data_IF_875704438670
#
_entry.id   IF_875704438670
#
_cell.length_a   1.000
_cell.length_b   1.000
_cell.length_c   1.000
_cell.angle_alpha   90.00
_cell.angle_beta   90.00
_cell.angle_gamma   90.00
#
_symmetry.space_group_name_H-M   'P 1'
#
loop_
_entity.id
_entity.type
_entity.pdbx_description
1 polymer ?
#
# COMPACT_ATOMS: atom_id res chain seq x y z
N UNK A 1 -16.22 0.20 -21.91
CA UNK A 1 -16.35 0.57 -20.65
C UNK A 1 -14.85 0.70 -20.46
N UNK A 2 -14.43 1.75 -20.27
CA UNK A 2 -13.12 2.02 -19.07
C UNK A 2 -13.36 1.36 -17.85
N UNK A 3 -12.28 0.95 -17.52
CA UNK A 3 -12.34 0.15 -16.34
C UNK A 3 -11.01 0.94 -15.70
N UNK A 4 -11.07 2.75 -15.25
CA UNK A 4 -10.26 3.12 -14.38
C UNK A 4 -10.60 3.53 -12.96
N UNK A 5 -11.89 3.20 -12.70
CA UNK A 5 -12.29 3.46 -11.16
C UNK A 5 -12.21 2.59 -9.84
N UNK A 6 -11.24 1.37 -10.06
CA UNK A 6 -10.89 0.14 -9.08
C UNK A 6 -10.32 0.70 -8.29
N UNK A 7 -9.53 1.64 -8.72
CA UNK A 7 -8.04 2.07 -7.61
C UNK A 7 -7.61 3.25 -7.88
N UNK A 8 -7.78 4.33 -6.59
CA UNK A 8 -7.64 5.51 -6.98
C UNK A 8 -5.95 5.57 -6.43
N UNK A 9 -5.45 6.05 -7.66
CA UNK A 9 -3.92 6.23 -7.35
C UNK A 9 -3.04 7.79 -7.51
N UNK A 10 -2.63 8.18 -6.04
CA UNK A 10 -2.41 9.78 -6.02
C UNK A 10 -1.05 9.89 -5.72
N UNK A 11 0.19 10.76 -5.97
CA UNK A 11 1.03 11.27 -5.86
C UNK A 11 1.42 12.14 -4.75
N UNK A 12 2.45 11.99 -4.00
CA UNK A 12 2.34 13.36 -3.10
C UNK A 12 3.85 13.85 -2.79
N UNK A 13 4.07 14.74 -2.10
CA UNK A 13 5.65 15.13 -1.83
C UNK A 13 6.09 13.98 -0.54
N UNK A 14 7.27 13.56 -0.47
CA UNK A 14 7.99 13.08 0.03
C UNK A 14 8.41 13.86 1.54
N UNK A 15 7.46 13.29 2.52
CA UNK A 15 7.80 14.38 3.92
C UNK A 15 8.63 13.82 4.51
N UNK A 16 9.64 14.73 4.97
CA UNK A 16 10.74 14.49 5.72
C UNK A 16 11.16 15.66 6.81
N UNK A 17 11.68 15.47 8.15
CA UNK A 17 11.68 16.69 8.84
C UNK A 17 13.12 16.70 8.86
N UNK A 18 13.84 18.08 8.64
CA UNK A 18 15.11 18.21 9.26
C UNK A 18 15.51 19.12 7.11
N UNK A 19 15.75 20.67 7.55
CA UNK A 19 16.03 21.25 6.48
C UNK A 19 17.63 20.94 5.74
N UNK A 20 17.82 20.51 4.63
CA UNK A 20 19.02 21.05 3.80
C UNK A 20 18.48 21.03 2.11
N UNK A 21 18.34 21.45 1.63
CA UNK A 21 17.80 21.86 0.15
C UNK A 21 18.67 20.15 -1.10
N UNK A 22 17.55 19.44 -1.06
CA UNK A 22 17.91 18.62 -2.15
C UNK A 22 16.22 18.18 -2.82
N UNK A 23 15.75 18.83 -3.85
CA UNK A 23 15.36 18.42 -4.64
C UNK A 23 13.85 17.65 -4.04
N UNK A 24 12.83 18.09 -3.60
CA UNK A 24 11.57 17.46 -2.88
C UNK A 24 10.73 17.44 -4.01
N UNK A 25 11.19 15.98 -4.69
CA UNK A 25 10.39 15.38 -5.97
C UNK A 25 8.88 14.71 -5.65
N UNK A 26 8.02 15.24 -6.58
CA UNK A 26 6.93 14.22 -5.81
C UNK A 26 7.34 13.23 -6.42
N UNK A 27 7.20 12.22 -5.34
CA UNK A 27 7.67 10.53 -6.01
C UNK A 27 7.32 9.49 -5.12
N UNK A 28 6.67 10.19 -3.64
CA UNK A 28 5.26 9.38 -3.13
C UNK A 28 4.20 8.73 -3.76
N UNK A 29 4.01 7.38 -4.14
CA UNK A 29 3.11 6.94 -4.91
C UNK A 29 2.02 6.29 -3.22
N UNK A 30 1.45 7.04 -3.69
CA UNK A 30 -0.47 6.14 -2.63
C UNK A 30 -1.53 5.55 -4.06
N UNK A 31 -2.07 4.22 -3.25
CA UNK A 31 -3.07 3.72 -4.07
C UNK A 31 -4.01 3.37 -2.58
N UNK A 32 -5.52 3.95 -3.08
CA UNK A 32 -6.34 3.61 -1.93
C UNK A 32 -7.78 3.17 -2.93
N UNK A 33 -8.20 2.07 -2.32
CA UNK A 33 -9.48 1.30 -2.95
C UNK A 33 -10.35 1.09 -1.77
N UNK A 34 -11.56 1.34 -1.97
CA UNK A 34 -12.58 0.79 -0.71
C UNK A 34 -12.64 -1.03 -0.81
N UNK A 35 -12.08 -1.41 0.12
CA UNK A 35 -12.22 -2.66 0.17
C UNK A 35 -13.52 -3.54 -0.09
N UNK A 36 -14.80 -2.73 0.20
CA UNK A 36 -16.05 -3.13 0.43
C UNK A 36 -16.60 -3.35 -1.30
N UNK A 37 -16.09 -2.56 -1.61
CA UNK A 37 -16.26 -2.40 -3.36
C UNK A 37 -15.37 -3.01 -4.49
N UNK A 38 -14.62 -3.54 -3.60
CA UNK A 38 -13.52 -4.45 -4.40
C UNK A 38 -14.49 -5.71 -4.64
N UNK A 39 -14.43 -6.17 -5.57
CA UNK A 39 -15.48 -7.22 -6.81
C UNK A 39 -14.64 -8.15 -6.89
N UNK A 40 -13.39 -7.78 -7.09
CA UNK A 40 -12.08 -8.72 -7.60
C UNK A 40 -11.22 -8.99 -6.65
N UNK A 41 -11.92 -9.04 -5.31
CA UNK A 41 -11.25 -9.99 -4.26
C UNK A 41 -12.76 -10.71 -3.31
N UNK A 42 -12.36 -11.86 -2.79
CA UNK A 42 -13.10 -13.02 -2.60
C UNK A 42 -13.41 -11.95 -1.19
N UNK A 43 -14.91 -12.32 -0.60
CA UNK A 43 -15.57 -11.18 0.68
C UNK A 43 -14.87 -11.98 1.75
N UNK A 44 -14.53 -13.19 2.10
CA UNK A 44 -13.38 -13.73 2.81
C UNK A 44 -12.41 -13.28 3.45
N UNK A 45 -11.40 -12.93 1.69
CA UNK A 45 -10.32 -12.38 1.84
C UNK A 45 -10.00 -10.72 2.41
N UNK A 46 -11.11 -9.87 1.77
CA UNK A 46 -11.41 -8.66 2.52
C UNK A 46 -11.92 -8.67 3.81
N UNK A 47 -12.14 -9.45 4.27
CA UNK A 47 -12.56 -9.61 5.96
C UNK A 47 -11.21 -9.64 6.70
N UNK A 48 -10.44 -10.68 6.47
CA UNK A 48 -8.99 -11.37 6.79
C UNK A 48 -8.28 -9.63 6.67
N UNK A 49 -7.80 -9.31 5.26
CA UNK A 49 -7.55 -7.96 5.25
C UNK A 49 -7.70 -6.88 6.04
N UNK A 50 -9.00 -6.14 6.38
CA UNK A 50 -9.87 -5.83 7.10
C UNK A 50 -9.07 -5.88 8.59
N UNK A 51 -9.11 -7.02 9.05
CA UNK A 51 -8.44 -7.81 10.43
C UNK A 51 -7.10 -7.55 10.28
N UNK A 52 -6.27 -7.86 9.34
CA UNK A 52 -5.08 -8.12 9.47
C UNK A 52 -4.35 -6.48 9.27
N UNK A 53 -5.01 -5.98 8.42
CA UNK A 53 -4.60 -4.42 8.03
C UNK A 53 -5.42 -3.08 8.56
N UNK A 54 -5.92 -3.40 9.64
CA UNK A 54 -6.91 -2.50 10.26
C UNK A 54 -6.29 -0.99 10.48
N UNK A 55 -4.77 -0.68 10.46
CA UNK A 55 -3.99 -0.38 10.76
C UNK A 55 -3.98 0.55 9.40
N UNK A 56 -4.03 0.67 7.85
CA UNK A 56 -4.07 0.62 6.83
C UNK A 56 -5.33 1.54 6.40
N UNK A 57 -6.36 0.97 6.77
CA UNK A 57 -7.83 1.48 6.34
C UNK A 57 -8.31 2.38 6.94
N UNK A 58 -8.95 3.52 6.82
CA UNK A 58 -9.41 4.73 6.70
C UNK A 58 -10.87 4.29 7.81
N UNK A 59 -11.29 5.17 8.27
CA UNK A 59 -12.97 5.22 8.54
C UNK A 59 -14.17 4.71 8.06
N UNK A 60 -13.45 4.97 6.78
CA UNK A 60 -14.87 4.90 5.39
C UNK A 60 -14.52 3.82 4.99
N UNK A 61 -13.45 2.67 5.03
CA UNK A 61 -13.23 1.10 4.62
C UNK A 61 -12.23 1.53 3.67
N UNK A 62 -11.40 2.00 3.60
CA UNK A 62 -10.79 2.40 2.09
C UNK A 62 -9.47 1.76 2.61
N UNK A 63 -8.69 1.06 1.88
CA UNK A 63 -7.54 0.50 1.75
C UNK A 63 -6.21 1.19 1.54
N UNK A 64 -5.19 1.94 2.01
CA UNK A 64 -4.69 2.85 1.44
C UNK A 64 -3.05 2.33 1.88
N UNK A 65 -2.44 1.92 0.84
CA UNK A 65 -0.89 1.64 0.65
C UNK A 65 -0.18 2.86 -0.23
N UNK A 66 0.70 3.14 0.98
CA UNK A 66 2.02 4.00 0.11
C UNK A 66 3.37 3.79 0.41
N UNK A 67 4.03 4.56 -0.63
CA UNK A 67 6.16 4.00 -0.73
C UNK A 67 6.35 5.24 -1.35
N UNK A 68 7.21 5.11 -0.70
CA UNK A 68 8.05 6.14 -1.10
C UNK A 68 9.92 5.62 -1.11
N UNK A 69 10.09 4.35 -1.22
CA UNK A 69 11.31 4.16 -1.37
C UNK A 69 12.38 4.62 -2.08
N UNK A 70 11.67 5.10 -3.30
CA UNK A 70 12.84 5.63 -5.05
C UNK A 70 12.52 7.33 -4.95
N UNK A 71 13.28 7.58 -6.10
CA UNK A 71 12.98 8.96 -6.64
C UNK A 71 12.33 8.79 -7.76
N UNK A 72 11.98 7.41 -8.01
CA UNK A 72 10.99 7.51 -9.29
C UNK A 72 10.10 6.50 -9.07
N UNK A 73 8.48 7.63 -9.31
CA UNK A 73 7.41 7.62 -9.28
C UNK A 73 7.07 6.23 -9.51
N UNK A 74 6.93 5.60 -10.58
CA UNK A 74 6.84 4.42 -11.25
C UNK A 74 7.37 3.15 -10.26
N UNK A 75 8.58 2.97 -9.17
CA UNK A 75 9.16 2.30 -8.75
C UNK A 75 8.49 2.13 -7.68
N UNK A 76 8.11 3.49 -7.00
CA UNK A 76 6.81 3.17 -5.72
C UNK A 76 5.25 3.23 -5.98
N UNK A 77 5.20 3.18 -7.21
CA UNK A 77 4.09 2.21 -7.70
C UNK A 77 3.78 1.00 -7.72
N UNK A 78 4.88 0.18 -8.45
CA UNK A 78 5.37 -0.96 -8.62
C UNK A 78 5.16 -1.36 -6.83
N UNK A 79 5.85 -0.51 -6.35
CA UNK A 79 6.22 -1.43 -4.56
C UNK A 79 4.61 -1.19 -3.82
N UNK A 80 3.74 -0.34 -4.23
CA UNK A 80 2.32 -0.30 -3.66
C UNK A 80 1.92 -1.80 -3.90
N UNK A 81 2.03 -2.00 -5.51
CA UNK A 81 1.24 -2.98 -5.78
C UNK A 81 1.53 -4.30 -5.71
N UNK A 82 3.13 -4.40 -5.27
CA UNK A 82 3.56 -5.73 -4.74
C UNK A 82 2.90 -5.82 -3.20
N UNK A 83 2.68 -4.84 -2.24
CA UNK A 83 2.54 -5.03 -1.23
C UNK A 83 1.01 -5.50 -0.80
N UNK A 84 -0.04 -5.16 -2.17
CA UNK A 84 -1.24 -4.65 -2.11
C UNK A 84 -1.59 -6.45 -2.51
N UNK A 85 -0.70 -7.07 -3.26
CA UNK A 85 -0.68 -8.43 -3.74
C UNK A 85 -0.21 -9.18 -2.92
N UNK A 86 0.75 -8.88 -1.93
CA UNK A 86 0.89 -9.90 -0.65
C UNK A 86 0.30 -9.73 0.27
N UNK A 87 -0.40 -8.82 1.14
CA UNK A 87 -1.12 -8.47 1.49
C UNK A 87 -2.82 -9.86 1.16
N UNK A 88 -3.20 -9.23 -0.17
CA UNK A 88 -3.81 -10.77 -0.68
C UNK A 88 -3.62 -11.86 -1.05
N UNK A 89 -2.19 -12.19 -0.99
CA UNK A 89 -1.93 -13.42 -0.76
C UNK A 89 -1.66 -14.33 0.91
N UNK A 90 -1.74 -13.18 2.01
CA UNK A 90 -1.46 -13.54 3.37
C UNK A 90 -3.02 -13.70 3.64
N UNK A 91 -3.69 -13.25 2.89
CA UNK A 91 -5.33 -12.91 3.45
C UNK A 91 -5.59 -14.52 2.73
N UNK A 92 -5.39 -14.73 1.53
CA UNK A 92 -5.73 -16.17 0.97
C UNK A 92 -4.98 -17.54 1.40
N UNK A 93 -3.91 -17.39 1.63
CA UNK A 93 -2.97 -18.42 2.74
C UNK A 93 -2.95 -18.06 3.80
N UNK A 94 -3.22 -19.55 4.57
CA UNK A 94 -3.20 -19.86 6.02
C UNK A 94 -1.65 -19.14 6.09
N UNK A 95 -1.61 -18.54 7.08
CA UNK A 95 -0.27 -17.60 7.71
C UNK A 95 1.03 -17.97 7.53
N UNK A 96 1.66 -17.73 6.13
CA UNK A 96 3.24 -17.89 5.90
C UNK A 96 3.88 -17.53 6.75
N UNK A 97 5.20 -17.53 7.49
CA UNK A 97 5.47 -16.59 8.51
C UNK A 97 6.47 -15.78 7.82
N UNK A 98 6.13 -14.28 8.39
CA UNK A 98 6.86 -13.17 7.31
C UNK A 98 8.07 -13.39 7.21
N UNK A 99 8.69 -13.21 6.35
CA UNK A 99 10.14 -13.46 6.03
C UNK A 99 11.20 -11.91 6.63
N UNK A 100 11.98 -12.34 7.12
CA UNK A 100 13.05 -11.17 8.06
C UNK A 100 13.20 -10.51 7.12
N UNK A 101 13.79 -10.30 5.85
CA UNK A 101 13.48 -9.00 5.23
C UNK A 101 12.58 -7.90 5.51
N UNK A 102 10.97 -7.87 5.82
CA UNK A 102 10.07 -6.89 6.00
C UNK A 102 9.82 -6.25 7.04
N UNK A 103 10.66 -6.88 7.88
CA UNK A 103 10.75 -6.56 9.12
C UNK A 103 11.95 -5.39 9.79
N UNK A 104 13.02 -5.88 9.15
CA UNK A 104 14.68 -5.67 8.84
C UNK A 104 14.50 -3.95 8.50
N UNK A 105 13.53 -3.95 7.38
CA UNK A 105 13.89 -2.47 6.83
C UNK A 105 12.85 -1.25 7.76
N UNK A 106 12.02 -2.16 8.56
CA UNK A 106 11.21 -1.30 9.44
C UNK A 106 11.79 -0.50 10.66
N UNK A 107 12.75 -1.40 11.21
CA UNK A 107 13.45 -1.49 12.72
C UNK A 107 15.06 -0.52 12.50
N UNK A 108 15.54 0.30 11.39
CA UNK A 108 16.57 0.24 11.29
C UNK A 108 16.47 2.48 11.02
N UNK A 109 15.64 2.81 11.37
CA UNK A 109 14.98 4.16 11.75
C UNK A 109 15.03 4.40 13.41
#
# INVERSE_FOLDING_TARGET
MCVPDRLTISYSKSSGPGGQNVNKVNTKAEIRFHLSSADWIPEDVRQKISQQNRNRINREGELIVSSQVSRYQMRNLADCLDKIRTMISEANQKPKPVTKEDIKVRQMR
#
